data_IF_014990306821
#
_entry.id   IF_014990306821
#
_cell.length_a   1.000
_cell.length_b   1.000
_cell.length_c   1.000
_cell.angle_alpha   90.00
_cell.angle_beta   90.00
_cell.angle_gamma   90.00
#
_symmetry.space_group_name_H-M   'P 1'
#
loop_
_entity.id
_entity.type
_entity.pdbx_description
1 polymer ?
#
# COMPACT_ATOMS: atom_id res chain seq x y z
N UNK A 1 22.72 6.21 -8.40
CA UNK A 1 22.34 7.28 -8.52
C UNK A 1 21.22 8.03 -7.12
N UNK A 2 21.86 9.01 -6.51
CA UNK A 2 20.93 9.03 -5.18
C UNK A 2 19.12 9.69 -5.84
N UNK A 3 18.51 8.90 -5.51
CA UNK A 3 17.31 9.44 -5.58
C UNK A 3 16.91 10.81 -5.08
N UNK A 4 16.71 11.82 -6.09
CA UNK A 4 16.02 12.93 -5.86
C UNK A 4 14.83 13.15 -5.02
N UNK A 5 14.02 12.48 -5.61
CA UNK A 5 12.29 12.98 -5.19
C UNK A 5 11.62 11.16 -5.52
N UNK A 6 10.94 11.64 -3.91
CA UNK A 6 10.49 9.80 -3.88
C UNK A 6 8.91 10.37 -3.38
N UNK A 7 7.89 9.90 -3.96
CA UNK A 7 6.46 9.83 -3.93
C UNK A 7 5.87 8.72 -3.04
N UNK A 8 5.65 8.37 -1.62
CA UNK A 8 5.10 7.38 -1.03
C UNK A 8 3.39 7.37 -0.95
N UNK A 9 3.19 6.40 -1.15
CA UNK A 9 1.48 6.43 -1.75
C UNK A 9 0.96 5.41 -0.31
N UNK A 10 0.38 5.38 0.73
CA UNK A 10 -0.28 4.89 1.32
C UNK A 10 -1.02 4.12 1.01
N UNK A 11 -1.69 2.80 2.46
CA UNK A 11 -2.36 2.09 2.58
C UNK A 11 -4.04 2.77 2.62
N UNK A 12 -5.05 2.37 2.80
CA UNK A 12 -6.40 3.12 2.83
C UNK A 12 -7.49 2.25 1.84
N UNK A 13 -7.58 1.35 1.77
CA UNK A 13 -8.43 0.03 0.57
C UNK A 13 -8.90 1.40 -0.21
N UNK A 14 -10.32 1.37 -0.49
CA UNK A 14 -11.44 1.52 -1.87
C UNK A 14 -11.01 3.33 -1.32
N UNK A 15 -11.20 3.53 -0.52
CA UNK A 15 -11.37 5.06 -0.46
C UNK A 15 -10.11 5.71 -0.10
N UNK A 16 -9.29 4.71 0.20
CA UNK A 16 -7.57 5.53 0.38
C UNK A 16 -7.15 5.47 -1.51
N UNK A 17 -7.71 4.55 -2.14
CA UNK A 17 -7.74 4.79 -3.68
C UNK A 17 -8.27 5.94 -4.60
N UNK A 18 -9.43 6.39 -4.11
CA UNK A 18 -10.15 7.45 -4.45
C UNK A 18 -9.65 8.98 -4.01
N UNK A 19 -9.43 8.53 -2.68
CA UNK A 19 -8.63 9.94 -1.60
C UNK A 19 -7.45 10.65 -2.53
N UNK A 20 -6.33 9.20 -2.41
CA UNK A 20 -5.49 9.67 -3.50
C UNK A 20 -5.11 9.97 -4.68
N UNK A 21 -6.34 9.09 -5.45
CA UNK A 21 -6.09 9.99 -6.98
C UNK A 21 -7.00 11.45 -6.83
N UNK A 22 -8.02 11.66 -6.27
CA UNK A 22 -8.45 13.00 -5.91
C UNK A 22 -6.99 14.10 -5.82
N UNK A 23 -6.45 13.72 -4.78
CA UNK A 23 -5.25 14.64 -4.56
C UNK A 23 -4.13 14.96 -5.37
N UNK A 24 -3.49 13.70 -6.01
CA UNK A 24 -2.81 13.79 -6.80
C UNK A 24 -3.36 14.71 -8.07
N UNK A 25 -4.57 14.60 -8.48
CA UNK A 25 -5.19 15.65 -9.48
C UNK A 25 -5.17 16.79 -9.37
N UNK A 26 -5.49 17.11 -7.77
CA UNK A 26 -5.61 18.67 -7.78
C UNK A 26 -4.19 18.75 -7.23
N UNK A 27 -3.40 17.90 -7.18
CA UNK A 27 -1.57 18.55 -7.12
C UNK A 27 -1.22 19.06 -8.35
N UNK A 28 -1.50 17.83 -9.25
CA UNK A 28 -0.83 18.25 -11.08
C UNK A 28 -1.91 19.65 -12.00
N UNK A 29 -3.17 19.80 -11.40
CA UNK A 29 -3.85 20.37 -12.08
C UNK A 29 -2.94 21.87 -11.51
N UNK A 30 -2.46 21.68 -10.10
CA UNK A 30 -2.06 23.67 -9.74
C UNK A 30 -0.57 23.46 -9.92
N UNK A 31 0.48 22.35 -10.93
CA UNK A 31 1.44 22.40 -11.18
C UNK A 31 2.46 21.42 -10.39
N UNK A 32 2.06 21.13 -9.65
CA UNK A 32 3.21 20.17 -8.17
C UNK A 32 3.58 18.80 -9.15
N UNK A 33 4.21 18.86 -9.63
CA UNK A 33 4.79 17.60 -10.66
C UNK A 33 4.86 16.14 -9.96
N UNK A 34 4.12 15.67 -9.26
CA UNK A 34 4.55 14.34 -8.50
C UNK A 34 4.27 12.90 -9.25
N UNK A 35 4.05 13.40 -10.79
CA UNK A 35 4.24 12.53 -11.56
C UNK A 35 6.03 12.47 -11.91
N UNK A 36 6.69 13.44 -11.76
CA UNK A 36 8.04 13.32 -12.33
C UNK A 36 8.84 12.95 -11.08
N UNK A 37 8.49 12.38 -10.20
CA UNK A 37 8.97 11.74 -8.90
C UNK A 37 10.18 10.72 -9.38
N UNK A 38 11.35 10.53 -9.18
CA UNK A 38 12.63 9.71 -9.55
C UNK A 38 12.32 8.11 -8.71
N UNK A 39 11.06 8.19 -7.94
CA UNK A 39 10.73 6.89 -7.31
C UNK A 39 9.48 7.16 -7.09
N UNK A 40 8.47 5.81 -6.67
CA UNK A 40 7.12 5.43 -6.32
C UNK A 40 7.20 4.37 -5.29
N UNK A 41 6.77 4.69 -4.22
CA UNK A 41 6.69 3.94 -3.15
C UNK A 41 5.03 3.34 -2.97
N UNK A 42 4.72 2.32 -3.32
CA UNK A 42 2.99 1.79 -3.16
C UNK A 42 2.79 1.16 -2.38
N UNK A 43 1.78 1.15 -1.36
CA UNK A 43 1.64 0.34 -0.26
C UNK A 43 0.34 0.10 0.02
N UNK A 44 -0.57 -0.72 -0.66
CA UNK A 44 -1.92 -1.18 -0.50
C UNK A 44 -2.76 -0.92 -1.88
N UNK A 45 -3.66 0.34 -1.16
CA UNK A 45 -4.24 1.59 -2.16
C UNK A 45 -3.58 2.36 -3.14
N UNK A 46 -2.58 2.25 -2.41
CA UNK A 46 -0.94 2.94 -2.93
C UNK A 46 -0.38 2.38 -3.96
N UNK A 47 -0.30 1.27 -4.02
CA UNK A 47 0.40 0.25 -5.07
C UNK A 47 -0.36 0.55 -6.49
N UNK A 48 -1.86 0.35 -5.97
CA UNK A 48 -2.78 0.91 -7.46
C UNK A 48 -2.59 2.13 -7.94
N UNK A 49 -2.56 3.24 -7.14
CA UNK A 49 -2.73 4.17 -7.52
C UNK A 49 -1.52 5.12 -8.20
N UNK A 50 0.02 4.23 -7.57
CA UNK A 50 1.20 4.39 -8.11
C UNK A 50 1.19 3.83 -9.61
N UNK A 51 0.93 2.97 -9.58
CA UNK A 51 0.92 1.76 -11.33
C UNK A 51 -0.03 3.35 -11.97
N UNK A 52 -1.10 3.58 -11.30
CA UNK A 52 -1.64 3.97 -13.01
C UNK A 52 -1.06 5.01 -12.98
N UNK A 53 -0.35 5.91 -11.96
CA UNK A 53 0.54 7.55 -11.91
C UNK A 53 1.61 7.44 -12.70
N UNK A 54 2.37 6.13 -12.79
CA UNK A 54 3.80 6.06 -13.47
C UNK A 54 3.62 5.77 -15.35
N UNK A 55 2.36 5.01 -15.58
CA UNK A 55 1.82 4.85 -16.51
C UNK A 55 1.35 6.31 -17.44
N UNK A 56 1.63 7.75 -16.54
CA UNK A 56 0.92 8.92 -17.07
C UNK A 56 -0.85 8.97 -16.82
N UNK A 57 -1.37 7.83 -16.51
CA UNK A 57 -2.83 8.20 -16.51
C UNK A 57 -3.51 9.37 -15.87
N UNK A 58 -4.15 10.86 -16.68
CA UNK A 58 -4.99 11.24 -16.23
C UNK A 58 -5.35 10.88 -14.58
N UNK A 59 -4.94 11.56 -14.06
CA UNK A 59 -5.37 11.30 -12.86
C UNK A 59 -7.02 11.78 -12.11
N UNK A 60 -7.20 12.24 -12.75
CA UNK A 60 -8.68 13.15 -12.82
C UNK A 60 -9.49 12.48 -13.15
N UNK A 61 -9.32 11.99 -14.63
CA UNK A 61 -10.19 10.77 -15.02
C UNK A 61 -10.17 9.54 -14.36
N UNK A 62 -9.24 8.89 -14.11
CA UNK A 62 -8.94 7.66 -13.34
C UNK A 62 -9.62 7.56 -11.72
N UNK A 63 -10.04 9.05 -11.13
CA UNK A 63 -10.73 8.90 -9.92
C UNK A 63 -12.08 9.11 -10.52
N UNK A 64 -12.85 9.61 -11.70
CA UNK A 64 -14.10 9.74 -12.08
C UNK A 64 -14.68 8.12 -12.50
N UNK A 65 -13.42 7.63 -13.07
CA UNK A 65 -13.88 6.65 -13.43
C UNK A 65 -13.65 4.92 -12.13
N UNK A 66 -13.48 5.36 -10.97
CA UNK A 66 -13.29 4.26 -10.14
C UNK A 66 -14.97 3.72 -9.65
N UNK A 67 -15.76 4.15 -10.05
CA UNK A 67 -17.35 3.97 -9.86
C UNK A 67 -17.45 2.87 -10.85
N UNK A 68 -16.79 2.98 -12.06
CA UNK A 68 -17.12 1.89 -13.12
C UNK A 68 -16.14 0.84 -13.00
N UNK A 69 -14.93 0.93 -12.46
CA UNK A 69 -13.99 -0.06 -12.56
C UNK A 69 -14.37 -0.71 -11.04
N UNK A 70 -15.53 -0.78 -10.26
CA UNK A 70 -16.01 -1.38 -9.17
C UNK A 70 -16.40 -2.67 -9.88
N UNK A 71 -15.90 -3.67 -8.74
CA UNK A 71 -16.17 -4.96 -8.97
C UNK A 71 -17.19 -4.95 -7.51
N UNK A 72 -18.73 -5.94 -7.75
CA UNK A 72 -19.75 -5.89 -6.62
C UNK A 72 -18.70 -6.88 -5.49
N UNK A 73 -18.43 -7.78 -6.47
CA UNK A 73 -17.17 -8.92 -5.21
C UNK A 73 -16.32 -8.35 -4.52
N UNK A 74 -15.64 -7.36 -4.65
CA UNK A 74 -14.60 -6.25 -4.08
C UNK A 74 -15.24 -5.53 -2.71
N UNK A 75 -15.93 -5.63 -1.94
CA UNK A 75 -16.25 -5.29 -1.16
C UNK A 75 -16.01 -6.16 -0.05
N UNK A 76 -14.93 -5.33 0.67
CA UNK A 76 -14.63 -6.22 2.27
C UNK A 76 -15.28 -6.02 3.07
N UNK A 77 -15.40 -7.23 4.14
CA UNK A 77 -16.17 -7.32 5.41
C UNK A 77 -15.29 -7.85 6.25
N UNK A 78 -15.01 -7.23 7.11
CA UNK A 78 -14.53 -7.26 8.51
C UNK A 78 -15.08 -7.65 9.70
N UNK A 79 -15.03 -8.81 9.87
CA UNK A 79 -15.60 -9.93 11.07
C UNK A 79 -15.09 -9.10 12.53
N UNK A 80 -15.89 -9.12 13.19
CA UNK A 80 -15.44 -8.78 14.95
C UNK A 80 -14.67 -9.78 15.17
N UNK A 81 -14.14 -10.97 14.90
CA UNK A 81 -13.43 -12.30 15.01
C UNK A 81 -11.63 -11.70 14.28
N UNK A 82 -11.97 -11.41 13.54
CA UNK A 82 -10.70 -10.92 13.04
C UNK A 82 -10.72 -9.68 13.36
N UNK A 83 -11.21 -8.54 13.56
CA UNK A 83 -10.61 -7.39 14.18
C UNK A 83 -9.91 -7.47 15.66
N UNK A 84 -10.97 -8.57 16.67
CA UNK A 84 -9.72 -8.92 17.75
C UNK A 84 -8.42 -9.30 16.96
N UNK A 85 -8.42 -10.42 16.56
CA UNK A 85 -7.29 -11.32 15.84
C UNK A 85 -6.28 -10.14 15.89
N UNK A 86 -6.35 -9.00 14.83
CA UNK A 86 -5.35 -8.26 14.46
C UNK A 86 -5.02 -7.47 15.99
N UNK A 87 -6.50 -7.19 16.88
CA UNK A 87 -6.00 -6.11 17.90
C UNK A 87 -5.14 -6.92 19.08
N UNK A 88 -4.96 -8.56 18.57
CA UNK A 88 -4.27 -9.38 19.82
C UNK A 88 -2.93 -8.82 19.12
N UNK A 89 -2.93 -8.82 17.91
CA UNK A 89 -1.52 -9.11 17.19
C UNK A 89 -0.60 -7.35 17.37
N UNK A 90 -1.29 -6.75 17.62
CA UNK A 90 -0.88 -5.39 17.98
C UNK A 90 -0.58 -5.10 19.14
N UNK A 91 -1.50 -5.79 20.26
CA UNK A 91 -1.80 -5.55 21.87
C UNK A 91 -0.05 -6.78 22.38
N UNK A 92 -0.40 -8.02 21.30
CA UNK A 92 1.12 -9.03 21.75
C UNK A 92 2.59 -8.53 21.32
N UNK A 93 2.54 -8.09 19.76
CA UNK A 93 3.30 -7.35 19.62
C UNK A 93 4.38 -6.51 19.45
N UNK A 94 3.15 -5.50 20.49
CA UNK A 94 3.98 -3.89 20.95
C UNK A 94 4.64 -3.33 19.56
N UNK A 95 6.17 -2.72 19.95
CA UNK A 95 6.54 -2.25 19.10
C UNK A 95 7.73 -3.05 18.16
N UNK A 96 7.45 -4.19 18.16
CA UNK A 96 7.84 -5.41 17.25
C UNK A 96 7.15 -5.98 16.34
N UNK A 97 7.24 -4.84 15.20
CA UNK A 97 6.77 -4.60 13.68
C UNK A 97 7.01 -6.08 13.39
N UNK A 98 7.80 -6.40 13.01
CA UNK A 98 8.18 -8.06 12.64
C UNK A 98 7.50 -8.76 13.22
N UNK A 99 7.08 -9.17 14.46
CA UNK A 99 6.27 -10.24 15.41
C UNK A 99 4.90 -9.37 15.32
N UNK A 100 4.45 -8.25 15.52
CA UNK A 100 2.89 -7.84 14.48
C UNK A 100 2.88 -8.96 12.78
N UNK A 101 3.78 -8.70 12.28
CA UNK A 101 3.88 -9.16 10.54
C UNK A 101 3.29 -10.40 11.00
N UNK A 102 4.05 -11.29 11.54
CA UNK A 102 4.25 -12.89 11.98
C UNK A 102 2.62 -13.26 12.45
N UNK A 103 2.24 -12.32 13.40
CA UNK A 103 0.61 -12.95 14.20
C UNK A 103 -0.12 -12.59 13.56
N UNK A 104 0.04 -11.33 12.27
CA UNK A 104 -0.98 -10.83 11.18
C UNK A 104 -0.79 -12.12 10.40
N UNK A 105 0.49 -12.93 9.53
CA UNK A 105 0.60 -13.63 8.62
C UNK A 105 -0.20 -15.01 9.12
N UNK A 106 -0.10 -15.04 10.51
CA UNK A 106 -0.51 -16.70 10.94
C UNK A 106 -1.78 -16.51 10.96
N UNK A 107 -2.79 -15.33 10.93
CA UNK A 107 -4.36 -15.07 10.55
C UNK A 107 -4.71 -15.81 9.35
N UNK A 108 -4.16 -15.77 8.34
CA UNK A 108 -4.40 -16.35 7.19
C UNK A 108 -4.37 -17.93 6.88
N UNK A 109 -3.26 -18.53 7.69
CA UNK A 109 -3.53 -20.27 7.64
C UNK A 109 -4.94 -20.44 8.20
N UNK A 110 -5.06 -19.89 9.99
CA UNK A 110 -5.97 -20.13 11.01
C UNK A 110 -7.79 -19.71 10.06
N UNK A 111 -7.42 -18.79 9.42
CA UNK A 111 -8.80 -17.85 9.56
C UNK A 111 -8.64 -16.96 7.78
N UNK A 112 -8.65 -18.21 6.64
CA UNK A 112 -8.51 -17.92 5.01
C UNK A 112 -9.49 -16.98 4.47
N UNK A 113 -9.31 -16.63 3.57
CA UNK A 113 -10.58 -15.61 3.13
C UNK A 113 -11.34 -16.51 2.37
N UNK A 114 -12.95 -16.45 2.31
CA UNK A 114 -13.85 -16.93 1.81
C UNK A 114 -13.62 -16.71 -0.32
N UNK A 115 -12.80 -15.37 -0.41
CA UNK A 115 -12.79 -15.13 -1.86
C UNK A 115 -11.61 -16.22 -2.25
N UNK A 116 -12.22 -16.69 -3.66
CA UNK A 116 -10.82 -17.54 -4.46
C UNK A 116 -10.17 -16.14 -5.04
N UNK A 117 -8.39 -16.87 -5.05
CA UNK A 117 -7.71 -16.50 -5.29
C UNK A 117 -7.65 -15.79 -7.00
N UNK A 118 -8.03 -16.72 -7.97
CA UNK A 118 -7.86 -15.72 -9.21
C UNK A 118 -9.27 -14.71 -9.52
N UNK A 119 -10.35 -15.33 -8.60
CA UNK A 119 -11.56 -14.03 -8.41
C UNK A 119 -10.92 -12.67 -7.86
N UNK A 120 -10.09 -12.61 -7.04
CA UNK A 120 -9.18 -11.55 -6.83
C UNK A 120 -8.34 -10.98 -7.68
N UNK A 121 -7.75 -11.92 -7.97
CA UNK A 121 -6.36 -11.19 -9.36
C UNK A 121 -7.63 -10.79 -10.40
N UNK A 122 -8.76 -10.81 -11.27
CA UNK A 122 -9.15 -10.95 -11.71
C UNK A 122 -9.80 -9.30 -11.50
N UNK A 123 -9.99 -8.98 -10.11
CA UNK A 123 -10.83 -7.80 -9.75
C UNK A 123 -9.44 -6.81 -9.76
N UNK A 124 -8.52 -6.99 -9.48
CA UNK A 124 -7.00 -6.47 -9.47
C UNK A 124 -6.93 -6.36 -10.98
N UNK A 125 -6.63 -7.04 -11.79
CA UNK A 125 -6.56 -6.44 -13.32
C UNK A 125 -7.70 -5.39 -13.58
N UNK A 126 -8.90 -5.83 -13.63
CA UNK A 126 -10.34 -5.15 -14.03
C UNK A 126 -9.81 -3.28 -13.37
N UNK A 127 -9.26 -3.27 -12.22
CA UNK A 127 -9.28 -2.22 -11.62
C UNK A 127 -7.83 -1.11 -11.81
N UNK A 128 -7.19 -2.21 -12.53
CA UNK A 128 -5.35 -1.76 -12.88
C UNK A 128 -5.98 -1.55 -14.58
N UNK A 129 -6.82 -2.28 -15.36
CA UNK A 129 -6.42 -1.83 -17.01
C UNK A 129 -4.99 -2.14 -17.70
N UNK A 130 -4.61 -1.67 -18.66
CA UNK A 130 -3.61 -2.21 -19.71
C UNK A 130 -2.60 -0.74 -18.86
N UNK A 131 -1.44 -1.03 -18.05
CA UNK A 131 -0.62 -1.05 -17.25
C UNK A 131 0.25 -1.66 -17.23
N UNK A 132 1.94 -1.08 -17.24
CA UNK A 132 2.83 -1.85 -17.22
C UNK A 132 3.53 -1.32 -16.08
N UNK A 133 4.65 -2.51 -15.55
CA UNK A 133 5.53 -2.15 -14.58
C UNK A 133 6.91 -1.18 -14.76
N UNK A 134 6.29 -0.05 -14.56
CA UNK A 134 7.95 0.74 -14.51
C UNK A 134 8.20 0.63 -13.88
N UNK A 135 10.02 0.76 -14.05
CA UNK A 135 11.28 1.00 -12.59
C UNK A 135 11.07 1.11 -11.69
N UNK A 136 10.25 2.76 -12.17
CA UNK A 136 10.40 3.85 -10.84
C UNK A 136 9.27 2.91 -9.89
N UNK A 137 8.63 2.31 -10.04
CA UNK A 137 7.45 1.66 -9.10
C UNK A 137 8.10 0.87 -8.29
N UNK A 138 7.84 0.99 -6.72
CA UNK A 138 8.31 -0.48 -5.88
C UNK A 138 7.25 -0.25 -5.12
N UNK A 139 6.59 -1.91 -4.92
CA UNK A 139 5.44 -2.34 -4.48
C UNK A 139 5.62 -2.99 -2.98
N UNK A 140 5.30 -2.40 -1.72
CA UNK A 140 5.82 -2.96 -0.41
C UNK A 140 4.41 -4.42 0.00
N UNK A 141 4.71 -5.29 0.58
CA UNK A 141 4.29 -6.33 1.26
C UNK A 141 4.65 -7.21 2.33
N UNK A 142 3.80 -7.94 3.06
CA UNK A 142 4.87 -8.60 4.25
C UNK A 142 4.95 -10.16 4.18
N UNK A 143 6.05 -10.71 4.26
CA UNK A 143 5.93 -12.09 4.10
C UNK A 143 5.15 -12.46 5.37
N UNK A 144 4.26 -13.47 5.18
CA UNK A 144 3.79 -13.79 6.64
C UNK A 144 4.08 -14.91 7.61
N UNK A 145 5.27 -15.58 6.99
CA UNK A 145 5.88 -16.43 7.87
C UNK A 145 6.60 -15.85 8.71
N UNK A 146 7.57 -14.60 7.82
CA UNK A 146 8.90 -14.16 8.57
C UNK A 146 8.46 -12.89 9.31
N UNK A 147 7.36 -11.39 9.24
CA UNK A 147 6.97 -10.64 9.23
C UNK A 147 7.66 -9.58 8.62
N UNK A 148 8.71 -9.68 7.98
CA UNK A 148 9.15 -8.92 7.14
C UNK A 148 8.39 -8.15 6.19
N UNK A 149 8.79 -7.12 5.88
CA UNK A 149 8.43 -5.96 4.83
C UNK A 149 9.29 -6.84 3.73
N UNK A 150 8.97 -6.92 2.61
CA UNK A 150 9.31 -7.14 0.95
C UNK A 150 9.36 -6.10 0.17
N UNK A 151 10.12 -5.73 -0.64
CA UNK A 151 9.55 -4.67 -1.63
C UNK A 151 9.82 -5.66 -3.08
N UNK A 152 8.61 -5.00 -3.98
CA UNK A 152 8.79 -5.89 -5.59
C UNK A 152 8.82 -4.73 -6.63
N UNK A 153 9.88 -5.23 -7.17
CA UNK A 153 9.80 -4.23 -8.47
C UNK A 153 9.60 -4.74 -9.80
N UNK A 154 9.95 -4.08 -10.96
CA UNK A 154 9.77 -4.25 -12.43
C UNK A 154 10.91 -5.35 -12.18
N UNK A 155 11.98 -5.59 -11.60
CA UNK A 155 13.01 -6.84 -11.93
C UNK A 155 12.83 -7.84 -10.57
N UNK A 156 11.82 -7.82 -10.08
CA UNK A 156 11.26 -9.06 -9.12
C UNK A 156 10.53 -10.05 -9.96
N UNK A 157 11.22 -11.27 -9.79
CA UNK A 157 11.19 -12.19 -10.63
C UNK A 157 8.75 -12.53 -10.24
N UNK A 158 7.89 -11.80 -10.33
CA UNK A 158 6.60 -11.87 -10.50
C UNK A 158 5.86 -10.92 -11.11
N UNK A 159 4.75 -10.74 -11.19
CA UNK A 159 4.26 -9.94 -12.38
C UNK A 159 3.16 -8.74 -11.59
N UNK A 160 3.00 -7.57 -12.21
CA UNK A 160 2.51 -6.14 -11.66
C UNK A 160 0.70 -6.84 -10.58
N UNK A 161 0.74 -7.39 -11.08
CA UNK A 161 -0.64 -7.90 -10.89
C UNK A 161 -0.51 -8.73 -9.26
N UNK A 162 0.82 -9.25 -9.40
CA UNK A 162 0.20 -10.54 -7.66
C UNK A 162 1.10 -9.84 -7.18
N UNK A 163 2.38 -8.52 -7.36
CA UNK A 163 3.02 -7.79 -6.58
C UNK A 163 1.54 -7.13 -5.70
N UNK A 164 0.48 -6.04 -6.53
CA UNK A 164 -0.06 -5.38 -6.41
C UNK A 164 -1.39 -6.26 -5.44
N UNK A 165 -1.94 -7.45 -6.25
CA UNK A 165 -2.43 -8.56 -5.06
C UNK A 165 -1.63 -9.31 -3.75
N UNK A 166 -0.71 -9.13 -3.62
CA UNK A 166 -0.13 -9.16 -2.56
C UNK A 166 -0.02 -7.87 -1.10
N UNK A 167 0.27 -6.92 -2.21
CA UNK A 167 -0.04 -5.52 -0.88
C UNK A 167 -0.93 -5.27 -0.35
N UNK A 168 -2.42 -5.87 -1.38
CA UNK A 168 -3.55 -6.06 -0.80
C UNK A 168 -3.99 -6.84 -0.57
N UNK A 169 -3.73 -8.01 0.29
CA UNK A 169 -4.04 -9.38 0.72
C UNK A 169 -4.11 -9.06 2.09
N UNK A 170 -4.86 -8.49 2.36
CA UNK A 170 -4.94 -8.01 3.90
C UNK A 170 -6.08 -9.20 4.87
N UNK A 171 -5.08 -9.32 5.54
CA UNK A 171 -5.15 -10.87 6.33
C UNK A 171 -6.67 -11.32 7.16
N UNK A 172 -7.28 -12.48 6.77
CA UNK A 172 -8.75 -12.54 6.92
C UNK A 172 -9.74 -12.07 6.41
N UNK A 173 -9.51 -11.27 5.67
CA UNK A 173 -10.20 -10.18 4.59
C UNK A 173 -10.21 -10.88 3.19
N UNK A 174 -9.00 -10.50 2.63
CA UNK A 174 -8.52 -10.82 1.06
C UNK A 174 -7.88 -12.29 1.21
N UNK A 175 -7.65 -13.36 -0.19
CA UNK A 175 -6.41 -14.31 0.06
C UNK A 175 -5.68 -13.74 -0.07
N UNK A 176 -4.42 -14.69 1.18
CA UNK A 176 -2.90 -14.02 0.75
C UNK A 176 -2.75 -14.63 -0.66
N UNK A 177 -1.33 -14.41 -1.34
CA UNK A 177 -0.67 -14.83 -2.38
C UNK A 177 0.38 -15.15 -2.02
N UNK A 178 0.67 -16.30 -2.61
CA UNK A 178 2.76 -17.42 -3.21
C UNK A 178 3.55 -17.09 -4.36
N UNK A 179 4.18 -16.31 -3.86
CA UNK A 179 5.09 -16.00 -5.06
C UNK A 179 6.47 -16.26 -3.86
N UNK A 180 7.48 -16.80 -4.99
CA UNK A 180 8.75 -17.05 -5.10
C UNK A 180 8.84 -18.24 -3.44
N UNK A 181 8.17 -19.08 -2.94
CA UNK A 181 8.18 -20.25 -2.47
C UNK A 181 7.72 -19.51 -0.96
N UNK A 182 7.26 -18.22 -0.82
CA UNK A 182 7.06 -17.23 -0.10
C UNK A 182 5.46 -16.60 0.12
N UNK A 183 4.62 -16.69 1.44
CA UNK A 183 3.32 -16.41 1.17
C UNK A 183 3.01 -14.98 1.81
N UNK A 184 2.36 -13.99 0.76
CA UNK A 184 2.83 -12.68 1.36
C UNK A 184 0.82 -11.93 1.33
N UNK A 185 1.12 -11.11 2.66
CA UNK A 185 -0.03 -10.44 2.90
C UNK A 185 0.09 -8.55 2.86
N UNK A 186 -0.71 -8.43 2.87
CA UNK A 186 -0.81 -6.34 2.46
C UNK A 186 0.41 -5.57 3.67
N UNK A 187 1.29 -5.30 3.01
CA UNK A 187 2.12 -4.36 3.23
C UNK A 187 1.92 -3.68 4.43
N UNK A 188 0.67 -2.71 4.62
CA UNK A 188 0.14 -1.92 5.23
C UNK A 188 -0.14 -2.25 7.00
N UNK A 189 -0.21 -3.57 6.59
CA UNK A 189 -0.61 -4.08 8.21
C UNK A 189 0.08 -3.69 9.33
N UNK A 190 1.70 -3.26 9.45
CA UNK A 190 2.44 -2.84 10.14
C UNK A 190 3.11 -1.49 9.91
N UNK A 191 3.05 -1.11 8.53
CA UNK A 191 3.09 0.61 8.55
C UNK A 191 2.33 1.07 7.04
N UNK A 192 1.02 1.56 7.69
CA UNK A 192 0.81 2.02 6.25
C UNK A 192 0.83 3.20 5.10
N UNK A 193 2.07 3.85 5.74
CA UNK A 193 2.69 3.97 4.26
C UNK A 193 4.02 3.44 3.81
N UNK A 194 5.15 2.83 4.43
CA UNK A 194 6.12 2.53 4.62
C UNK A 194 7.19 3.23 4.52
N UNK A 195 7.04 4.60 4.97
CA UNK A 195 7.57 5.72 4.27
C UNK A 195 9.26 5.92 4.25
N UNK A 196 9.58 4.81 5.60
CA UNK A 196 11.13 4.18 5.97
C UNK A 196 12.01 4.10 4.52
N UNK A 197 11.23 3.80 3.63
CA UNK A 197 11.90 3.07 2.65
C UNK A 197 12.07 3.95 1.60
N UNK A 198 11.98 5.48 1.61
CA UNK A 198 12.45 6.49 1.22
C UNK A 198 13.72 7.41 1.59
N UNK A 199 14.36 6.76 2.83
CA UNK A 199 15.61 7.24 3.80
C UNK A 199 16.69 7.31 2.37
N UNK A 200 17.17 8.42 2.55
CA UNK A 200 18.14 8.65 1.86
C UNK A 200 17.68 9.37 0.57
N UNK A 201 16.36 9.42 0.22
CA UNK A 201 16.03 10.87 -0.77
C UNK A 201 16.23 11.84 -0.24
N UNK A 202 16.13 13.09 -1.70
CA UNK A 202 16.10 14.68 -1.02
C UNK A 202 15.02 15.11 -0.99
N UNK A 203 13.86 15.07 -1.43
CA UNK A 203 12.75 15.47 -1.24
C UNK A 203 11.76 14.02 -1.24
N UNK A 204 10.85 14.02 -0.43
CA UNK A 204 9.77 12.65 0.02
C UNK A 204 8.41 13.54 -0.19
N UNK A 205 7.48 12.92 -0.49
CA UNK A 205 6.22 13.29 -0.28
C UNK A 205 5.37 11.99 -0.42
N UNK A 206 4.55 12.49 0.93
CA UNK A 206 4.17 11.21 1.89
C UNK A 206 2.00 11.56 1.65
N UNK A 207 1.44 10.61 1.09
CA UNK A 207 0.18 10.77 0.58
C UNK A 207 -0.44 9.27 1.33
N UNK A 208 -0.75 9.84 2.90
CA UNK A 208 -1.30 9.14 3.98
C UNK A 208 -2.70 8.98 4.04
N UNK A 209 -3.51 8.61 3.59
CA UNK A 209 -5.02 8.19 3.95
C UNK A 209 -5.20 7.28 5.24
N UNK A 210 -4.17 7.09 5.99
CA UNK A 210 -4.57 6.58 7.37
C UNK A 210 -3.16 7.24 7.70
N UNK A 211 -3.21 7.98 8.17
CA UNK A 211 -1.96 8.54 9.16
C UNK A 211 -1.29 8.44 10.59
N UNK A 212 -2.49 7.40 10.99
CA UNK A 212 -2.27 7.11 12.49
C UNK A 212 -1.74 6.09 12.82
N UNK A 213 -0.84 5.79 13.61
CA UNK A 213 -0.36 3.95 13.73
C UNK A 213 -1.44 3.15 14.68
N UNK A 214 -1.15 2.18 14.21
CA UNK A 214 -1.80 1.08 14.89
C UNK A 214 -1.50 0.75 16.59
N UNK A 215 -1.65 0.96 17.38
CA UNK A 215 -1.03 0.85 18.77
C UNK A 215 -0.11 1.28 18.85
N UNK A 216 1.35 0.22 18.81
CA UNK A 216 2.47 0.77 19.46
C UNK A 216 3.25 0.72 17.84
N UNK A 217 2.60 0.52 16.76
CA UNK A 217 3.43 0.94 15.56
C UNK A 217 3.61 2.41 15.31
N UNK A 218 4.47 3.19 14.76
CA UNK A 218 4.55 4.08 14.49
C UNK A 218 3.64 4.92 13.26
N UNK A 219 3.26 6.18 13.57
CA UNK A 219 2.44 6.69 12.53
C UNK A 219 2.84 7.31 11.39
N UNK A 220 2.43 7.87 10.76
CA UNK A 220 3.57 8.82 9.63
C UNK A 220 3.91 9.75 10.06
N UNK A 221 3.63 10.60 11.10
CA UNK A 221 4.21 11.47 11.76
C UNK A 221 5.94 11.20 12.16
N UNK A 222 6.02 9.79 12.47
CA UNK A 222 7.29 9.40 13.63
C UNK A 222 8.20 8.57 12.31
N UNK A 223 7.61 8.56 11.48
CA UNK A 223 8.11 7.96 10.48
C UNK A 223 9.01 9.31 9.47
N UNK A 224 8.55 10.52 9.41
CA UNK A 224 8.08 11.76 8.84
C UNK A 224 8.94 12.26 9.54
N UNK A 225 9.52 12.68 10.91
CA UNK A 225 10.26 13.03 11.81
C UNK A 225 11.68 12.92 11.71
N UNK A 226 11.87 11.34 11.58
CA UNK A 226 13.13 10.66 11.64
C UNK A 226 13.49 11.32 9.44
N UNK A 227 12.64 10.66 8.86
CA UNK A 227 13.21 11.19 7.64
C UNK A 227 13.59 12.36 7.71
N UNK A 228 12.76 13.79 8.30
CA UNK A 228 13.34 15.04 8.28
C UNK A 228 14.87 15.31 8.81
N UNK A 229 15.17 14.40 9.43
CA UNK A 229 16.38 14.40 9.62
C UNK A 229 17.66 14.76 8.60
N UNK A 230 17.43 14.26 7.29
CA UNK A 230 17.56 14.20 6.54
C UNK A 230 17.40 14.62 4.93
N UNK A 231 16.12 14.80 4.69
CA UNK A 231 15.48 14.84 3.65
C UNK A 231 14.04 16.27 4.15
N UNK A 232 14.10 16.67 2.80
CA UNK A 232 12.39 17.77 2.60
C UNK A 232 11.34 16.70 2.79
N UNK A 233 10.86 16.75 3.84
CA UNK A 233 9.62 15.77 4.06
C UNK A 233 8.31 16.12 3.98
N UNK A 234 7.29 16.65 3.21
CA UNK A 234 5.93 16.76 3.32
C UNK A 234 4.73 15.35 3.11
N UNK A 235 4.30 15.84 4.60
CA UNK A 235 3.02 14.89 4.89
C UNK A 235 1.11 15.18 4.54
N UNK A 236 1.06 14.60 3.14
CA UNK A 236 -0.33 14.88 3.30
C UNK A 236 -1.50 13.80 3.64
N UNK A 237 -2.12 14.67 4.17
CA UNK A 237 -3.38 13.40 4.89
C UNK A 237 -5.06 13.76 4.86
N UNK A 238 -5.83 13.19 4.96
CA UNK A 238 -7.46 13.48 5.15
C UNK A 238 -7.07 14.42 5.83
N UNK A 239 -8.21 15.82 6.38
CA UNK A 239 -8.36 16.67 7.34
C UNK A 239 -9.54 16.13 8.20
N UNK A 240 -9.48 16.56 9.67
CA UNK A 240 -10.72 15.53 10.58
C UNK A 240 -11.72 16.51 10.03
N UNK A 241 -12.61 15.75 9.17
CA UNK A 241 -14.15 16.37 8.94
C UNK A 241 -15.01 16.54 10.11
#
# INVERSE_FOLDING_TARGET
MTEERTLVLGGGGITGIAWQAGVLAGLLENGVNVDKADRVIGTSAGAFVGAILVNGYDMKDYYYELDERRDDNDRATLSSDIYRLWQNAFVVGRDDAQKVGQMLGDIVYTRPSHMDLEERKQAVRQRLGDVEWKDILDITAINARTGDVGVFNSRSDVTLEDAITASGAVPGIWPHIRLNHSDWIDGGMVSPTNAMLAKGAKSIIILAPLADGLGMIPSVYDDAEQLSEQSHVLVIQPDSA
#
